data_IF_573462799237
#
_entry.id   IF_573462799237
#
_cell.length_a   1.000
_cell.length_b   1.000
_cell.length_c   1.000
_cell.angle_alpha   90.00
_cell.angle_beta   90.00
_cell.angle_gamma   90.00
#
_symmetry.space_group_name_H-M   'P 1'
#
loop_
_entity.id
_entity.type
_entity.pdbx_description
1 polymer ?
#
# COMPACT_ATOMS: atom_id res chain seq x y z
N UNK A 1 -11.62 -11.94 3.83
CA UNK A 1 -11.83 -12.42 5.27
C UNK A 1 -10.95 -13.32 5.33
N UNK A 2 -10.11 -14.43 6.09
CA UNK A 2 -9.29 -15.57 5.56
C UNK A 2 -10.13 -16.06 7.14
N UNK A 3 -11.40 -17.07 6.94
CA UNK A 3 -11.71 -17.35 8.25
C UNK A 3 -10.85 -18.04 9.35
N UNK A 4 -11.31 -17.86 10.46
CA UNK A 4 -10.45 -18.36 11.64
C UNK A 4 -10.29 -19.90 11.57
N UNK A 5 -10.68 -20.76 11.00
CA UNK A 5 -10.58 -22.02 11.09
C UNK A 5 -10.01 -22.33 9.54
N UNK A 6 -9.14 -21.91 9.04
CA UNK A 6 -8.43 -22.30 7.71
C UNK A 6 -7.24 -22.76 8.33
N UNK A 7 -6.88 -24.12 7.84
CA UNK A 7 -5.58 -24.66 8.04
C UNK A 7 -4.57 -23.98 6.72
N UNK A 8 -3.50 -22.60 7.29
CA UNK A 8 -2.58 -22.74 6.04
C UNK A 8 -1.78 -23.90 5.59
N UNK A 9 -1.78 -23.88 4.47
CA UNK A 9 -0.52 -25.51 3.74
C UNK A 9 0.69 -24.47 3.00
N UNK A 10 2.11 -24.44 3.32
CA UNK A 10 2.61 -23.91 2.64
C UNK A 10 3.34 -25.27 1.59
N UNK A 11 2.94 -25.31 -0.15
CA UNK A 11 2.97 -26.07 -1.10
C UNK A 11 3.53 -25.85 -2.03
N UNK A 12 4.81 -25.69 -3.24
CA UNK A 12 4.79 -25.79 -4.44
C UNK A 12 4.96 -23.93 -4.82
N UNK A 13 5.77 -23.41 -4.02
CA UNK A 13 5.95 -21.76 -3.58
C UNK A 13 3.87 -21.65 -3.30
N UNK A 14 3.60 -21.56 -2.50
CA UNK A 14 2.40 -21.31 -2.54
C UNK A 14 1.76 -21.22 -1.33
N UNK A 15 1.18 -20.02 -0.53
CA UNK A 15 0.17 -20.12 0.96
C UNK A 15 -1.36 -20.95 0.45
N UNK A 16 -1.45 -21.96 0.58
CA UNK A 16 -2.74 -22.55 0.40
C UNK A 16 -3.50 -22.39 1.74
N UNK A 17 -5.04 -21.60 1.47
CA UNK A 17 -6.13 -21.50 2.69
C UNK A 17 -6.88 -22.43 2.17
N UNK A 18 -7.35 -23.46 2.64
CA UNK A 18 -8.18 -25.08 2.83
C UNK A 18 -9.19 -24.11 3.69
N UNK A 19 -10.45 -23.49 3.17
CA UNK A 19 -11.77 -23.32 4.15
C UNK A 19 -12.81 -24.20 3.54
N UNK A 20 -13.44 -24.15 4.14
CA UNK A 20 -14.99 -24.74 3.70
C UNK A 20 -15.71 -24.76 2.36
N UNK A 21 -15.36 -23.01 1.89
CA UNK A 21 -15.16 -22.86 0.20
C UNK A 21 -14.23 -21.43 0.25
N UNK A 22 -13.77 -21.57 -1.37
CA UNK A 22 -12.61 -22.29 -1.70
C UNK A 22 -11.64 -22.50 -1.48
N UNK A 23 -10.60 -23.09 -2.34
CA UNK A 23 -9.44 -23.00 -1.73
C UNK A 23 -8.50 -21.53 -2.56
N UNK A 24 -7.56 -20.57 -1.43
CA UNK A 24 -7.00 -19.83 -1.55
C UNK A 24 -5.23 -19.66 -1.87
N UNK A 25 -5.26 -19.85 -3.11
CA UNK A 25 -3.77 -19.73 -3.24
C UNK A 25 -2.89 -18.37 -3.28
N UNK A 26 -1.89 -18.43 -2.22
CA UNK A 26 -0.68 -16.84 -2.80
C UNK A 26 0.43 -17.49 -2.68
N UNK A 27 0.87 -17.04 -3.98
CA UNK A 27 2.46 -17.19 -4.16
C UNK A 27 2.98 -16.65 -3.74
N UNK A 28 4.36 -16.83 -3.63
CA UNK A 28 5.70 -16.59 -3.17
C UNK A 28 6.21 -14.91 -3.61
N UNK A 29 7.00 -14.47 -2.78
CA UNK A 29 7.18 -12.93 -4.29
C UNK A 29 8.09 -13.75 -4.91
N UNK A 30 8.74 -14.26 -4.92
CA UNK A 30 8.57 -14.84 -7.05
C UNK A 30 7.77 -15.27 -8.00
N UNK A 31 6.53 -15.56 -6.96
CA UNK A 31 5.24 -15.58 -7.91
C UNK A 31 4.45 -14.26 -7.69
N UNK A 32 4.81 -12.85 -7.41
CA UNK A 32 4.21 -12.37 -7.34
C UNK A 32 3.65 -11.56 -6.46
N UNK A 33 2.99 -12.19 -5.16
CA UNK A 33 2.34 -12.76 -4.85
C UNK A 33 1.18 -12.61 -4.91
N UNK A 34 0.89 -13.31 -6.25
CA UNK A 34 -0.24 -13.21 -7.06
C UNK A 34 -1.36 -14.15 -6.11
N UNK A 35 -2.87 -13.68 -6.39
CA UNK A 35 -3.90 -14.86 -5.45
C UNK A 35 -4.79 -14.96 -5.72
N UNK A 36 -4.58 -16.59 -6.46
CA UNK A 36 -5.69 -17.42 -6.57
C UNK A 36 -7.12 -17.78 -6.06
N UNK A 37 -8.35 -17.89 -7.19
CA UNK A 37 -9.59 -18.09 -6.51
C UNK A 37 -10.02 -19.40 -7.55
N UNK A 38 -10.37 -20.48 -7.09
CA UNK A 38 -11.11 -21.27 -8.42
C UNK A 38 -12.69 -20.62 -8.39
N UNK A 39 -13.26 -20.66 -9.87
CA UNK A 39 -14.35 -20.48 -10.64
C UNK A 39 -14.99 -21.78 -10.33
N UNK A 40 -16.51 -21.99 -10.18
CA UNK A 40 -17.15 -23.08 -9.81
C UNK A 40 -17.02 -24.21 -10.87
N UNK A 41 -16.25 -23.90 -12.00
CA UNK A 41 -15.63 -25.36 -12.38
C UNK A 41 -14.19 -25.37 -12.03
N UNK A 42 -13.42 -24.90 -11.27
CA UNK A 42 -12.64 -25.42 -10.66
C UNK A 42 -11.10 -25.31 -11.13
N UNK A 43 -11.42 -23.64 -12.62
CA UNK A 43 -10.42 -23.23 -12.80
C UNK A 43 -10.04 -22.00 -12.11
N UNK A 44 -8.94 -21.65 -11.60
CA UNK A 44 -8.14 -20.62 -10.98
C UNK A 44 -7.86 -19.37 -11.58
N UNK A 45 -8.32 -18.28 -11.36
CA UNK A 45 -8.14 -17.47 -11.75
C UNK A 45 -7.33 -16.10 -10.56
N UNK A 46 -6.78 -15.00 -11.14
CA UNK A 46 -6.05 -14.13 -10.13
C UNK A 46 -6.98 -13.32 -10.21
N UNK A 47 -7.24 -12.84 -8.77
CA UNK A 47 -7.91 -12.02 -8.05
C UNK A 47 -7.54 -10.33 -8.49
N UNK A 48 -8.91 -9.60 -8.72
CA UNK A 48 -8.34 -8.60 -9.04
C UNK A 48 -7.09 -7.90 -7.93
N UNK A 49 -6.67 -6.52 -8.42
CA UNK A 49 -5.38 -5.74 -7.09
C UNK A 49 -5.49 -5.27 -5.99
N UNK A 50 -7.13 -4.53 -6.21
CA UNK A 50 -7.53 -3.81 -5.36
C UNK A 50 -8.36 -4.56 -4.22
N UNK A 51 -8.44 -6.42 -4.58
CA UNK A 51 -9.29 -7.11 -3.03
C UNK A 51 -9.01 -7.50 -2.29
N UNK A 52 -7.31 -6.90 -2.25
CA UNK A 52 -6.62 -7.79 -1.11
C UNK A 52 -6.65 -6.67 0.43
N UNK A 53 -7.67 -6.71 0.83
CA UNK A 53 -7.67 -6.32 2.30
C UNK A 53 -7.62 -7.51 3.47
N UNK A 54 -6.84 -6.86 4.39
CA UNK A 54 -6.76 -7.86 5.16
C UNK A 54 -5.68 -8.94 5.72
N UNK A 55 -4.94 -9.31 4.35
CA UNK A 55 -3.35 -10.14 4.67
C UNK A 55 -2.58 -9.71 5.24
N UNK A 56 -2.15 -9.87 6.24
CA UNK A 56 -0.92 -9.95 7.08
C UNK A 56 0.14 -10.24 6.93
N UNK A 57 1.07 -9.52 6.65
CA UNK A 57 2.81 -9.35 6.50
C UNK A 57 3.73 -9.54 7.58
N UNK A 58 3.15 -9.57 8.82
CA UNK A 58 3.57 -9.42 9.85
C UNK A 58 4.10 -10.94 10.56
N UNK A 59 5.09 -11.25 10.69
CA UNK A 59 5.69 -12.37 11.07
C UNK A 59 5.27 -12.62 12.79
N UNK A 60 4.65 -13.61 13.12
CA UNK A 60 4.38 -13.71 14.40
C UNK A 60 4.72 -15.05 14.91
N UNK A 61 5.32 -15.71 16.16
CA UNK A 61 5.52 -16.40 16.65
C UNK A 61 4.32 -17.92 16.75
N UNK A 62 3.29 -16.51 16.75
CA UNK A 62 1.89 -17.61 16.93
C UNK A 62 1.49 -17.50 15.51
N UNK A 63 1.75 -17.55 14.51
CA UNK A 63 1.39 -17.78 13.36
C UNK A 63 1.86 -19.28 13.03
N UNK A 64 1.14 -19.85 11.95
CA UNK A 64 1.52 -21.59 11.60
C UNK A 64 2.64 -21.15 10.82
N UNK A 65 3.18 -22.39 11.35
CA UNK A 65 4.95 -22.62 10.46
C UNK A 65 4.60 -22.44 9.39
N UNK A 66 3.20 -23.13 8.35
CA UNK A 66 2.95 -22.81 6.76
C UNK A 66 3.28 -20.82 6.59
N UNK A 67 2.35 -20.35 7.27
CA UNK A 67 2.20 -19.03 7.07
C UNK A 67 3.46 -18.21 7.01
N UNK A 68 4.43 -18.52 8.24
CA UNK A 68 6.28 -18.33 8.77
C UNK A 68 6.77 -18.46 7.06
N UNK A 69 7.09 -19.86 6.90
CA UNK A 69 7.31 -20.66 5.77
C UNK A 69 7.07 -19.60 4.54
N UNK A 70 6.25 -19.08 4.62
CA UNK A 70 5.53 -18.29 2.72
C UNK A 70 5.72 -16.87 2.97
N UNK A 71 5.64 -16.22 4.71
CA UNK A 71 6.39 -15.03 4.91
C UNK A 71 7.92 -14.61 4.60
N UNK A 72 8.66 -15.74 4.83
CA UNK A 72 9.86 -16.04 4.44
C UNK A 72 10.20 -15.43 3.26
N UNK A 73 9.95 -16.20 1.99
CA UNK A 73 9.96 -15.84 1.16
C UNK A 73 10.18 -14.08 0.75
N UNK A 74 9.50 -13.13 1.24
CA UNK A 74 9.28 -12.23 1.53
C UNK A 74 10.35 -11.43 1.80
N UNK A 75 11.13 -10.64 1.20
CA UNK A 75 12.22 -9.81 1.76
C UNK A 75 11.91 -9.13 3.09
N UNK A 76 12.30 -9.39 4.13
CA UNK A 76 12.26 -8.97 5.47
C UNK A 76 12.35 -7.03 5.50
N UNK A 77 12.96 -6.69 4.49
CA UNK A 77 12.74 -4.93 4.06
C UNK A 77 11.64 -4.46 3.56
N UNK A 78 11.00 -5.74 3.02
CA UNK A 78 9.82 -5.37 2.32
C UNK A 78 8.79 -5.62 3.92
N UNK A 79 8.96 -6.56 4.61
CA UNK A 79 7.89 -6.60 5.78
C UNK A 79 8.15 -5.76 6.21
N UNK A 80 9.11 -4.64 6.44
CA UNK A 80 9.28 -3.83 7.92
C UNK A 80 8.26 -2.81 7.24
N UNK A 81 9.29 -2.53 5.71
CA UNK A 81 8.85 -0.71 5.41
C UNK A 81 7.23 -0.92 4.71
N UNK A 82 6.44 -2.00 4.87
CA UNK A 82 5.45 -2.19 4.85
C UNK A 82 4.83 -2.11 5.95
N UNK A 83 5.10 -2.48 6.94
CA UNK A 83 4.25 -2.60 8.18
C UNK A 83 3.81 -1.50 8.69
N UNK A 84 4.60 -0.22 8.37
CA UNK A 84 4.15 0.73 9.00
C UNK A 84 2.58 1.38 8.23
N UNK A 85 2.11 0.76 7.29
CA UNK A 85 0.82 0.83 6.94
C UNK A 85 0.00 -0.20 7.03
N UNK A 86 -0.20 -0.51 8.30
CA UNK A 86 -1.09 -2.02 8.55
C UNK A 86 -2.16 -2.23 7.61
N UNK A 87 -2.97 -1.25 7.33
CA UNK A 87 -4.53 -1.57 6.87
C UNK A 87 -4.23 -2.16 5.61
N UNK A 88 -3.01 -1.84 4.47
CA UNK A 88 -3.09 -2.63 2.90
C UNK A 88 -1.75 -2.68 3.13
N UNK A 89 -0.82 -3.55 4.17
CA UNK A 89 0.77 -3.80 3.36
C UNK A 89 0.81 -4.70 2.35
N UNK A 90 0.07 -5.70 2.53
CA UNK A 90 0.00 -6.91 1.44
C UNK A 90 0.14 -5.98 0.23
N UNK A 91 -1.39 -5.31 -0.07
CA UNK A 91 -1.32 -4.72 -1.37
C UNK A 91 0.10 -3.51 -1.98
N UNK A 92 0.98 -3.37 -1.12
CA UNK A 92 2.01 -2.30 -0.93
C UNK A 92 2.61 -3.65 -1.31
N UNK A 93 3.44 -4.25 -0.72
CA UNK A 93 3.78 -5.36 -1.17
C UNK A 93 4.28 -6.29 -2.32
N UNK A 94 2.73 -6.31 -3.06
CA UNK A 94 2.42 -7.19 -4.31
C UNK A 94 2.38 -6.40 -5.56
N UNK A 95 2.71 -5.24 -5.39
CA UNK A 95 2.78 -4.02 -5.82
C UNK A 95 4.10 -3.46 -6.19
N UNK A 96 5.08 -4.37 -5.39
CA UNK A 96 6.66 -4.15 -4.96
C UNK A 96 6.85 -5.21 -5.54
N UNK A 97 6.39 -6.29 -5.74
CA UNK A 97 6.78 -7.98 -6.41
C UNK A 97 6.13 -7.81 -7.80
N UNK A 98 5.64 -7.33 -8.10
CA UNK A 98 5.04 -7.05 -9.80
C UNK A 98 6.21 -5.89 -10.47
N UNK A 99 6.24 -4.81 -9.66
CA UNK A 99 7.48 -3.85 -10.59
C UNK A 99 8.45 -3.46 -9.27
N UNK A 100 9.62 -3.85 -9.20
CA UNK A 100 10.77 -3.59 -8.69
C UNK A 100 10.64 -2.18 -8.58
N UNK A 101 10.63 -1.01 -9.71
CA UNK A 101 11.06 0.67 -9.61
C UNK A 101 10.02 0.87 -8.52
N UNK A 102 8.72 0.32 -7.75
CA UNK A 102 8.05 0.76 -7.15
C UNK A 102 8.31 0.58 -5.69
N UNK A 103 9.28 -0.49 -5.35
CA UNK A 103 9.93 -0.19 -4.16
C UNK A 103 10.86 0.55 -3.78
N UNK A 104 11.76 1.52 -4.90
CA UNK A 104 12.81 2.36 -5.12
C UNK A 104 11.71 3.54 -4.75
N UNK A 105 10.77 3.78 -5.20
CA UNK A 105 9.61 4.74 -4.78
C UNK A 105 9.50 4.54 -3.29
N UNK A 106 8.80 3.41 -3.25
CA UNK A 106 9.10 3.57 -1.52
C UNK A 106 9.62 3.96 -0.52
N UNK A 107 10.99 3.48 -0.69
CA UNK A 107 12.28 3.89 -0.14
C UNK A 107 12.36 5.03 -0.07
N UNK A 108 12.28 5.85 -1.03
CA UNK A 108 12.74 7.28 -1.60
C UNK A 108 11.72 8.36 -0.37
N UNK A 109 10.58 7.31 -0.71
CA UNK A 109 9.33 8.70 -0.76
C UNK A 109 8.14 7.47 -0.03
N UNK A 110 7.93 7.34 0.79
CA UNK A 110 6.56 5.96 1.15
C UNK A 110 5.28 6.77 1.22
N UNK A 111 5.32 7.81 2.32
CA UNK A 111 4.01 8.90 1.87
C UNK A 111 3.77 9.04 0.83
N UNK A 112 4.36 9.81 0.14
CA UNK A 112 4.06 9.66 -1.29
C UNK A 112 3.89 8.14 -2.31
N UNK A 113 4.50 7.09 -1.57
CA UNK A 113 3.84 6.35 -2.50
C UNK A 113 2.80 6.11 -2.01
N UNK A 114 2.34 5.34 -0.58
CA UNK A 114 1.38 5.20 0.15
C UNK A 114 -0.21 5.99 -0.83
N UNK A 115 0.20 7.43 -0.73
CA UNK A 115 -1.09 8.50 -1.51
C UNK A 115 -1.43 7.91 -2.84
N UNK A 116 -0.27 7.71 -3.94
CA UNK A 116 -0.53 7.26 -5.20
C UNK A 116 -1.52 6.01 -5.37
N UNK A 117 -1.03 4.49 -4.43
CA UNK A 117 -1.63 3.41 -4.61
C UNK A 117 -2.83 3.58 -3.76
N UNK A 118 -3.33 4.55 -3.02
CA UNK A 118 -4.70 4.71 -2.01
C UNK A 118 -5.82 5.44 -3.12
N UNK A 119 -4.77 6.06 -4.14
CA UNK A 119 -5.83 7.02 -5.29
C UNK A 119 -6.08 5.79 -5.92
N UNK A 120 -5.27 5.60 -6.96
CA UNK A 120 -5.54 4.02 -8.16
C UNK A 120 -6.75 3.23 -7.26
N UNK A 121 -6.19 2.92 -5.99
CA UNK A 121 -7.16 1.84 -5.40
C UNK A 121 -8.85 2.22 -5.15
N UNK A 122 -8.96 3.17 -4.97
CA UNK A 122 -10.10 3.81 -4.54
C UNK A 122 -10.78 4.59 -6.10
N UNK A 123 -9.67 5.07 -6.93
CA UNK A 123 -10.20 5.41 -8.51
C UNK A 123 -10.55 4.39 -9.45
N UNK A 124 -10.39 3.05 -8.63
CA UNK A 124 -10.27 1.49 -9.87
C UNK A 124 -9.77 1.60 -10.88
N UNK A 125 -8.18 2.56 -11.20
CA UNK A 125 -7.14 2.63 -12.11
C UNK A 125 -7.28 1.35 -12.40
N UNK A 126 -6.58 0.91 -13.66
CA UNK A 126 -6.28 -0.10 -14.55
C UNK A 126 -4.62 -0.13 -14.00
N UNK A 127 -4.24 -1.27 -13.26
CA UNK A 127 -3.14 -1.56 -12.90
C UNK A 127 -2.02 -0.89 -13.41
N UNK A 128 -1.88 -1.38 -14.90
CA UNK A 128 -1.05 -0.74 -16.27
C UNK A 128 -0.53 0.54 -16.07
N UNK A 129 -1.85 1.19 -15.87
CA UNK A 129 -1.37 2.81 -15.76
C UNK A 129 -1.18 3.21 -14.75
N UNK A 130 -1.09 2.21 -13.37
CA UNK A 130 -0.70 2.64 -12.08
C UNK A 130 0.56 2.58 -12.55
N UNK A 131 1.08 1.21 -12.71
CA UNK A 131 2.54 0.89 -13.05
C UNK A 131 3.29 1.91 -14.09
N UNK A 132 2.94 2.59 -15.13
CA UNK A 132 2.97 3.58 -15.95
C UNK A 132 3.55 4.69 -15.51
N UNK A 133 2.66 4.85 -14.38
CA UNK A 133 2.95 6.58 -13.61
C UNK A 133 4.36 6.12 -12.70
N UNK A 134 4.36 5.07 -12.46
CA UNK A 134 5.33 4.76 -11.15
C UNK A 134 6.74 5.13 -12.04
N UNK A 135 6.81 4.67 -13.13
CA UNK A 135 8.06 4.59 -13.76
C UNK A 135 8.08 5.91 -14.35
N UNK A 136 7.52 6.88 -14.83
CA UNK A 136 7.68 8.35 -14.72
C UNK A 136 7.96 8.87 -13.90
N UNK A 137 7.83 8.58 -12.39
CA UNK A 137 8.26 9.35 -11.31
C UNK A 137 7.52 9.91 -10.85
N UNK A 138 7.93 10.41 -9.54
CA UNK A 138 7.42 11.62 -8.90
C UNK A 138 6.58 12.46 -8.69
N UNK A 139 6.96 13.05 -9.87
CA UNK A 139 6.86 14.59 -10.21
C UNK A 139 5.23 14.46 -11.34
N UNK A 140 5.65 13.60 -12.55
CA UNK A 140 4.56 13.01 -12.83
C UNK A 140 2.96 12.50 -12.35
N UNK A 141 3.53 11.86 -11.30
CA UNK A 141 2.28 11.24 -10.64
C UNK A 141 1.71 12.79 -9.75
N UNK A 142 2.50 13.51 -8.95
CA UNK A 142 2.08 14.56 -8.47
C UNK A 142 1.01 15.22 -8.96
N UNK A 143 1.63 15.66 -10.41
CA UNK A 143 0.92 16.67 -11.79
C UNK A 143 -0.16 15.80 -12.02
N UNK A 144 -0.12 14.35 -11.98
CA UNK A 144 -1.61 13.29 -12.18
C UNK A 144 -2.54 13.80 -11.42
N UNK A 145 -2.32 13.48 -9.81
CA UNK A 145 -3.17 13.67 -9.02
C UNK A 145 -3.61 15.44 -8.81
N UNK A 146 -3.34 16.57 -9.51
CA UNK A 146 -3.66 17.93 -9.73
C UNK A 146 -3.03 18.72 -8.71
N UNK A 147 -1.79 18.24 -8.26
CA UNK A 147 -0.90 19.10 -7.86
C UNK A 147 -0.35 20.03 -8.44
N UNK A 148 -0.88 21.50 -8.18
CA UNK A 148 0.23 22.77 -8.63
C UNK A 148 1.14 23.04 -8.52
N UNK A 149 1.86 22.47 -7.41
CA UNK A 149 3.16 23.40 -6.32
C UNK A 149 3.92 21.77 -6.19
N UNK A 150 4.17 21.34 -7.28
CA UNK A 150 4.74 19.93 -7.16
C UNK A 150 6.07 19.88 -6.31
N UNK A 151 6.91 20.73 -6.47
CA UNK A 151 8.20 20.57 -5.67
C UNK A 151 8.33 21.20 -4.94
N UNK A 152 7.20 21.65 -4.37
CA UNK A 152 6.84 21.76 -2.79
C UNK A 152 6.30 20.72 -2.09
N UNK A 153 5.64 20.48 -2.84
CA UNK A 153 4.47 19.12 -2.23
C UNK A 153 5.40 17.94 -2.29
N UNK A 154 6.40 17.79 -3.10
CA UNK A 154 7.42 16.62 -2.70
C UNK A 154 8.07 17.04 -2.08
N UNK A 155 8.89 17.88 -1.33
CA UNK A 155 9.64 18.55 -0.43
C UNK A 155 8.89 18.34 0.93
N UNK A 156 7.78 18.78 1.03
CA UNK A 156 6.47 18.79 1.61
C UNK A 156 6.42 16.95 2.50
N UNK A 157 5.93 16.11 1.44
CA UNK A 157 6.55 14.56 1.47
C UNK A 157 7.42 13.58 2.27
N UNK A 158 8.54 14.58 1.84
CA UNK A 158 9.95 13.65 2.38
C UNK A 158 9.95 14.09 3.77
N UNK A 159 9.31 14.88 4.48
CA UNK A 159 9.38 15.42 5.55
C UNK A 159 8.23 14.48 6.79
N UNK A 160 7.07 14.02 5.76
CA UNK A 160 5.72 13.18 6.62
C UNK A 160 6.81 12.18 7.11
N UNK A 161 6.70 12.21 8.69
CA UNK A 161 7.11 10.86 9.69
C UNK A 161 6.29 9.52 9.02
N UNK A 162 6.87 8.29 8.52
CA UNK A 162 6.02 7.57 7.60
C UNK A 162 4.75 6.79 8.37
N UNK A 163 5.01 7.03 10.15
CA UNK A 163 3.85 6.43 10.86
C UNK A 163 2.33 7.49 10.35
N UNK A 164 2.41 8.33 9.93
CA UNK A 164 1.49 9.54 9.55
C UNK A 164 0.43 9.02 9.11
N UNK A 165 0.46 8.01 8.26
CA UNK A 165 -0.67 7.07 7.41
C UNK A 165 -1.25 6.24 8.02
N UNK A 166 -0.47 5.25 9.23
CA UNK A 166 -0.96 4.86 9.98
C UNK A 166 -2.12 5.60 10.66
N UNK A 167 -2.45 6.39 10.80
CA UNK A 167 -3.56 7.57 11.73
C UNK A 167 -4.28 8.44 11.15
N UNK A 168 -3.37 9.12 9.58
CA UNK A 168 -4.28 10.49 8.48
C UNK A 168 -4.72 9.51 7.82
N UNK A 169 -5.95 9.48 6.95
CA UNK A 169 -5.97 8.81 5.19
C UNK A 169 -5.55 9.39 4.62
N UNK A 170 -4.63 8.74 3.64
CA UNK A 170 -3.96 9.20 2.22
C UNK A 170 -4.61 10.37 1.86
N UNK A 171 -5.84 9.36 1.62
CA UNK A 171 -6.55 11.19 0.90
C UNK A 171 -6.98 12.39 1.40
N UNK A 172 -7.03 12.38 2.60
CA UNK A 172 -6.76 13.50 3.59
C UNK A 172 -5.37 14.29 3.47
N UNK A 173 -3.61 13.11 3.71
CA UNK A 173 -2.72 14.26 3.31
C UNK A 173 -2.50 14.41 1.69
N UNK A 174 -3.40 13.72 1.21
CA UNK A 174 -3.47 14.24 -0.53
C UNK A 174 -4.40 15.50 -0.88
N UNK A 175 -5.38 16.00 0.27
CA UNK A 175 -6.64 17.08 -0.01
C UNK A 175 -5.25 18.23 0.70
N UNK A 176 -4.59 17.96 1.52
CA UNK A 176 -3.85 19.19 2.22
C UNK A 176 -2.55 19.58 1.61
N UNK A 177 -2.14 18.62 -0.19
CA UNK A 177 -1.08 18.73 -0.43
C UNK A 177 -1.68 19.70 -2.12
N UNK A 178 -3.40 19.38 -2.64
CA UNK A 178 -3.72 20.20 -3.38
C UNK A 178 -4.27 21.67 -3.02
N UNK A 179 -4.02 21.80 -1.46
CA UNK A 179 -4.78 23.08 -1.01
C UNK A 179 -3.51 24.47 -0.50
N UNK A 180 -3.29 24.79 -1.28
CA UNK A 180 -2.12 26.27 -1.34
C UNK A 180 -2.07 26.48 0.57
N UNK A 181 -3.25 26.76 1.05
CA UNK A 181 -2.90 26.66 2.57
C UNK A 181 -2.43 26.07 2.98
N UNK A 182 -2.69 24.41 3.03
CA UNK A 182 -2.29 23.59 3.88
C UNK A 182 -0.62 23.04 3.45
N UNK A 183 -0.47 23.70 2.02
CA UNK A 183 0.85 22.71 1.74
C UNK A 183 1.75 24.23 2.60
N UNK A 184 1.33 25.37 1.81
CA UNK A 184 1.92 26.70 3.06
C UNK A 184 2.62 26.36 4.04
N UNK A 185 1.59 25.89 4.90
CA UNK A 185 1.87 25.43 6.52
C UNK A 185 2.90 24.46 6.27
N UNK A 186 2.44 23.34 5.87
CA UNK A 186 3.34 22.16 5.65
C UNK A 186 4.73 22.29 5.33
N UNK A 187 5.06 23.21 4.41
CA UNK A 187 6.20 23.37 3.54
C UNK A 187 7.32 24.35 4.63
N UNK A 188 6.93 25.00 5.69
CA UNK A 188 7.44 25.66 6.70
C UNK A 188 7.92 24.68 8.42
N UNK A 189 6.93 23.73 7.58
CA UNK A 189 6.99 22.76 8.65
C UNK A 189 8.64 21.47 8.73
N UNK A 190 9.51 21.82 9.51
CA UNK A 190 10.50 20.59 9.54
C UNK A 190 10.59 19.62 9.49
N UNK A 191 9.56 18.92 10.16
CA UNK A 191 9.45 18.03 10.02
C UNK A 191 7.71 17.34 10.69
N UNK A 192 6.99 16.65 9.88
CA UNK A 192 5.56 16.89 10.00
C UNK A 192 4.99 15.42 10.28
N UNK A 193 4.28 15.54 11.46
CA UNK A 193 3.45 14.82 12.04
C UNK A 193 2.31 14.53 12.50
N UNK A 194 2.08 13.82 12.91
CA UNK A 194 0.09 13.50 12.97
C UNK A 194 -0.62 14.64 13.40
N UNK A 195 -0.30 15.48 14.14
CA UNK A 195 -1.14 16.74 15.32
C UNK A 195 -0.96 17.86 14.36
N UNK A 196 0.01 18.10 13.01
CA UNK A 196 -0.51 18.72 12.06
C UNK A 196 -1.28 18.92 11.02
N UNK A 197 -1.77 17.42 11.18
CA UNK A 197 -3.04 17.18 9.83
C UNK A 197 -3.91 17.30 10.89
N UNK A 198 -3.72 17.08 12.48
CA UNK A 198 -5.18 17.61 13.08
C UNK A 198 -5.58 18.92 13.46
N UNK A 199 -4.11 19.98 13.03
CA UNK A 199 -4.69 21.14 13.55
C UNK A 199 -5.23 21.54 12.00
N UNK A 200 -4.80 20.94 10.74
CA UNK A 200 -4.98 21.64 9.68
C UNK A 200 -6.77 21.37 9.34
N UNK A 201 -6.89 19.72 9.96
CA UNK A 201 -8.12 19.99 10.25
C UNK A 201 -9.31 20.83 10.90
N UNK A 202 -9.25 21.02 12.11
CA UNK A 202 -9.63 22.07 13.18
C UNK A 202 -10.11 23.44 12.28
N UNK A 203 -8.45 23.93 11.78
CA UNK A 203 -8.55 25.46 10.99
C UNK A 203 -9.06 25.67 10.04
N UNK A 204 -10.39 24.82 9.25
CA UNK A 204 -11.08 25.13 8.12
C UNK A 204 -10.52 25.50 7.25
N UNK A 205 -9.11 24.66 6.89
CA UNK A 205 -8.54 24.86 5.52
C UNK A 205 -9.29 23.76 4.76
N UNK A 206 -9.84 23.12 5.74
CA UNK A 206 -10.76 21.62 4.02
C UNK A 206 -12.19 22.05 4.28
N UNK A 207 -13.09 23.05 4.44
CA UNK A 207 -14.17 22.92 4.79
C UNK A 207 -14.78 23.56 3.57
N UNK A 208 -14.46 23.18 1.99
CA UNK A 208 -14.67 23.78 0.95
C UNK A 208 -15.63 22.46 -0.24
#
# INVERSE_FOLDING_TARGET
>A
MIDHNDTPIWAFEHLIFISSTPIIYIGSWKEKLNVMYPDNNGNFHNKHLYDYVGISLRWNKNNCASTNSWLETIPKEIRDIFSIYPSNQFYLARVAAMEPISLDLARRNFIFFVIWLEHCRRNNLRPERMLYYIREGEYTILKKLGVQRVDQALFSCKRIENNVVSAIPPEYILKCLLNDACLNFLSQTKQIKTYHFTRLSTDSYLSH
#
